data_IF_107878118212
#
_entry.id   IF_107878118212
#
_cell.length_a   1.000
_cell.length_b   1.000
_cell.length_c   1.000
_cell.angle_alpha   90.00
_cell.angle_beta   90.00
_cell.angle_gamma   90.00
#
_symmetry.space_group_name_H-M   'P 1'
#
loop_
_entity.id
_entity.type
_entity.pdbx_description
1 polymer ?
#
# COMPACT_ATOMS: atom_id res chain seq x y z
N UNK A 1 -21.69 7.80 -5.80
CA UNK A 1 -21.20 7.71 -7.42
C UNK A 1 -20.59 5.99 -7.23
N UNK A 2 -21.50 5.55 -8.21
CA UNK A 2 -20.80 3.92 -8.52
C UNK A 2 -19.38 4.01 -8.80
N UNK A 3 -18.75 3.32 -8.42
CA UNK A 3 -17.00 2.31 -9.07
C UNK A 3 -17.59 0.87 -9.53
N UNK A 4 -16.77 1.18 -10.60
CA UNK A 4 -17.08 -0.02 -11.67
C UNK A 4 -16.19 -1.26 -10.65
N UNK A 5 -16.90 -2.34 -10.23
CA UNK A 5 -16.54 -3.78 -10.04
C UNK A 5 -14.72 -4.06 -10.39
N UNK A 6 -13.86 -3.95 -9.70
CA UNK A 6 -12.33 -4.42 -9.67
C UNK A 6 -12.64 -5.87 -10.51
N UNK A 7 -11.90 -5.93 -11.68
CA UNK A 7 -11.38 -6.99 -12.34
C UNK A 7 -10.66 -8.11 -11.63
N UNK A 8 -10.58 -9.07 -10.96
CA UNK A 8 -9.60 -9.89 -10.36
C UNK A 8 -9.62 -11.35 -10.95
N UNK A 9 -8.67 -11.53 -11.80
CA UNK A 9 -8.42 -12.50 -12.85
C UNK A 9 -7.28 -13.00 -12.63
N UNK A 10 -7.48 -14.64 -12.00
CA UNK A 10 -6.79 -15.20 -11.22
C UNK A 10 -5.16 -15.58 -12.03
N UNK A 11 -3.66 -15.84 -10.88
CA UNK A 11 -2.61 -15.90 -12.18
C UNK A 11 -2.34 -15.12 -12.40
N UNK A 12 -2.76 -13.52 -12.68
CA UNK A 12 -2.66 -12.29 -13.72
C UNK A 12 -2.04 -11.25 -12.68
N UNK A 13 -1.04 -10.95 -12.37
CA UNK A 13 -0.11 -9.94 -11.64
C UNK A 13 -0.87 -8.48 -11.54
N UNK A 14 -1.33 -8.31 -10.44
CA UNK A 14 -1.63 -6.76 -10.25
C UNK A 14 -0.98 -5.91 -9.61
N UNK A 15 -1.13 -4.86 -9.95
CA UNK A 15 -0.71 -3.66 -9.04
C UNK A 15 -1.60 -2.70 -8.58
N UNK A 16 -1.22 -3.01 -7.25
CA UNK A 16 -1.98 -2.65 -6.03
C UNK A 16 -1.65 -1.27 -5.86
N UNK A 17 -2.44 -0.13 -5.50
CA UNK A 17 -1.70 1.25 -4.49
C UNK A 17 -2.81 1.48 -3.87
N UNK A 18 -2.06 1.57 -2.69
CA UNK A 18 -2.42 2.27 -1.64
C UNK A 18 -2.45 3.21 -0.84
N UNK A 19 -3.21 4.38 -0.32
CA UNK A 19 -3.28 5.70 -0.13
C UNK A 19 -3.67 6.29 1.63
N UNK A 20 -3.27 7.11 1.77
CA UNK A 20 -3.83 7.28 2.87
C UNK A 20 -5.02 7.74 3.06
N UNK A 21 -5.96 7.50 4.23
CA UNK A 21 -7.40 8.64 4.12
C UNK A 21 -7.27 9.81 3.89
N UNK A 22 -8.38 10.44 2.41
CA UNK A 22 -7.71 12.13 1.86
C UNK A 22 -6.59 12.31 1.81
N UNK A 23 -5.88 11.19 1.55
CA UNK A 23 -3.92 11.23 0.73
C UNK A 23 -3.55 11.99 1.97
N UNK A 24 -3.66 11.63 2.97
CA UNK A 24 -2.71 12.29 4.57
C UNK A 24 -1.60 11.32 4.64
N UNK A 25 -0.56 11.68 5.38
CA UNK A 25 0.48 11.03 5.55
C UNK A 25 0.02 9.50 6.17
N UNK A 26 0.54 8.20 5.97
CA UNK A 26 0.10 7.02 6.48
C UNK A 26 1.43 6.12 7.58
N UNK A 27 2.43 7.16 7.04
CA UNK A 27 3.86 6.63 8.42
C UNK A 27 4.38 7.73 8.90
N UNK A 28 4.20 8.04 10.11
CA UNK A 28 4.79 8.93 10.65
C UNK A 28 5.99 9.05 11.22
N UNK A 29 6.33 7.66 11.99
CA UNK A 29 7.86 7.18 11.67
C UNK A 29 8.39 6.04 11.41
N UNK A 30 9.40 5.23 11.41
CA UNK A 30 10.03 4.63 11.03
C UNK A 30 9.48 3.32 11.36
N UNK A 31 8.99 3.08 12.79
CA UNK A 31 8.42 2.27 13.12
C UNK A 31 6.88 1.79 12.87
N UNK A 32 6.14 2.77 12.20
CA UNK A 32 5.20 2.89 11.32
C UNK A 32 4.94 1.57 10.08
N UNK A 33 6.38 1.98 9.51
CA UNK A 33 6.78 1.21 8.12
C UNK A 33 6.62 -0.10 8.31
N UNK A 34 7.96 -0.57 9.34
CA UNK A 34 8.26 -2.05 9.70
C UNK A 34 7.13 -2.69 10.37
N UNK A 35 6.11 -2.12 11.15
CA UNK A 35 4.98 -2.87 11.54
C UNK A 35 3.75 -2.63 10.39
N UNK A 36 3.98 -1.92 9.29
CA UNK A 36 3.20 -2.63 7.63
C UNK A 36 3.54 -3.26 6.89
N UNK A 37 4.86 -3.71 7.20
CA UNK A 37 5.54 -4.35 6.53
C UNK A 37 4.94 -5.69 7.57
N UNK A 38 5.00 -5.94 8.24
CA UNK A 38 5.06 -7.36 9.28
C UNK A 38 3.05 -7.30 9.05
N UNK A 39 2.30 -6.44 8.82
CA UNK A 39 0.76 -6.87 8.59
C UNK A 39 0.53 -7.24 6.82
N UNK A 40 1.40 -6.62 5.68
CA UNK A 40 1.43 -7.19 4.75
C UNK A 40 1.84 -8.20 4.72
N UNK A 41 3.00 -9.13 5.19
CA UNK A 41 3.43 -10.18 4.91
C UNK A 41 2.49 -11.15 5.69
N UNK A 42 1.98 -10.89 7.24
CA UNK A 42 0.72 -11.80 7.62
C UNK A 42 -0.66 -12.23 6.36
N UNK A 43 -0.89 -10.70 5.95
CA UNK A 43 -1.92 -10.56 4.98
C UNK A 43 -1.90 -11.21 3.59
N UNK A 44 -0.90 -11.19 3.17
CA UNK A 44 -0.05 -11.89 1.56
C UNK A 44 -0.11 -13.31 2.17
N UNK A 45 0.29 -14.14 3.28
CA UNK A 45 0.52 -15.14 3.42
C UNK A 45 -1.19 -16.22 4.25
N UNK A 46 -2.23 -15.20 4.43
CA UNK A 46 -3.31 -15.61 5.00
C UNK A 46 -3.80 -15.62 3.35
N UNK A 47 -3.53 -14.98 2.59
CA UNK A 47 -4.70 -14.85 1.24
C UNK A 47 -4.04 -16.02 0.28
N UNK A 48 -2.66 -16.36 0.74
CA UNK A 48 -2.09 -17.40 -0.33
C UNK A 48 -1.52 -16.59 -1.92
N UNK A 49 -0.52 -15.04 -1.43
CA UNK A 49 -0.47 -14.15 -2.73
C UNK A 49 0.56 -14.17 -2.63
N UNK A 50 1.66 -13.90 -3.79
CA UNK A 50 2.90 -14.01 -3.99
C UNK A 50 3.10 -12.28 -3.88
N UNK A 51 4.15 -11.41 -3.48
CA UNK A 51 4.54 -10.02 -3.26
C UNK A 51 5.39 -10.30 -4.76
N UNK A 52 5.54 -9.55 -6.11
CA UNK A 52 6.27 -9.78 -7.04
C UNK A 52 7.55 -8.38 -6.34
N UNK A 53 6.66 -7.17 -5.90
CA UNK A 53 7.84 -5.99 -5.71
C UNK A 53 6.77 -5.11 -4.71
N UNK A 54 7.59 -4.30 -3.76
CA UNK A 54 6.91 -3.67 -3.23
C UNK A 54 7.74 -2.07 -3.09
N UNK A 55 7.08 -1.18 -3.63
CA UNK A 55 7.39 0.61 -3.24
C UNK A 55 6.79 1.38 -2.67
N UNK A 56 7.25 1.95 -1.80
CA UNK A 56 6.74 3.27 -0.56
C UNK A 56 6.81 4.86 -1.25
N UNK A 57 5.70 5.11 -1.57
CA UNK A 57 5.87 6.39 -2.17
C UNK A 57 6.06 7.60 -0.68
N UNK A 58 7.74 8.70 -0.81
CA UNK A 58 7.69 8.79 0.37
C UNK A 58 6.69 10.03 0.10
N UNK A 59 6.07 10.97 1.22
CA UNK A 59 4.69 12.12 1.21
C UNK A 59 6.48 12.91 1.47
N UNK A 60 6.52 13.83 0.72
CA UNK A 60 7.53 14.96 0.88
C UNK A 60 6.71 15.89 2.02
N UNK A 61 7.22 16.08 2.94
CA UNK A 61 6.52 17.24 3.65
C UNK A 61 6.14 18.46 3.63
N UNK A 62 4.92 19.07 2.90
CA UNK A 62 4.64 19.88 2.38
C UNK A 62 5.53 21.57 2.40
N UNK A 63 6.19 21.64 3.93
CA UNK A 63 7.09 22.77 4.94
C UNK A 63 8.36 22.31 4.37
N UNK A 64 8.51 21.66 3.80
CA UNK A 64 10.01 21.84 2.95
C UNK A 64 9.73 21.82 1.41
N UNK A 65 9.28 22.66 1.23
CA UNK A 65 9.25 22.90 -0.18
C UNK A 65 9.97 24.10 0.11
N UNK A 66 11.21 24.44 -0.21
CA UNK A 66 11.43 25.65 -0.24
C UNK A 66 12.08 25.56 -2.42
#
# INVERSE_FOLDING_TARGET
MARLPRLALPGIPHHVTQRGNRREQTFFEDGDYALYLDLLSEAALKAGVTIWSYCRKRVRDPTLRR
#
